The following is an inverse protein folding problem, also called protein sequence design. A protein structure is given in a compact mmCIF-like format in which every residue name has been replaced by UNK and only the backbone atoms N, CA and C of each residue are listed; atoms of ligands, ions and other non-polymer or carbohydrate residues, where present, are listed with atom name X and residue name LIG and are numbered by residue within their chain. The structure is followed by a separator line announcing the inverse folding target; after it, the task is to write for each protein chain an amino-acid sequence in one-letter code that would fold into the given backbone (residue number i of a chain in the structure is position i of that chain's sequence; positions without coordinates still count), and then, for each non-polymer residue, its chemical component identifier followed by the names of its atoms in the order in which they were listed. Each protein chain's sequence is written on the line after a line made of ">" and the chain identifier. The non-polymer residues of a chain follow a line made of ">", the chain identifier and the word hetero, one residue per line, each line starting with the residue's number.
data_IF_023256831769
#
_entry.id   IF_023256831769
#
_cell.length_a   1.000
_cell.length_b   1.000
_cell.length_c   1.000
_cell.angle_alpha   90.00
_cell.angle_beta   90.00
_cell.angle_gamma   90.00
#
_symmetry.space_group_name_H-M   'P 1'
#
loop_
_entity.id
_entity.type
_entity.pdbx_description
1 polymer ?
#
# COMPACT_ATOMS: atom_id res chain seq x y z
N UNK A 1 -13.91 16.65 7.09
CA UNK A 1 -14.79 16.27 6.03
C UNK A 1 -14.21 14.52 5.69
N UNK A 2 -15.79 13.96 5.03
CA UNK A 2 -15.51 12.51 4.25
C UNK A 2 -15.04 12.11 3.48
N UNK A 3 -14.80 11.05 2.58
CA UNK A 3 -14.67 10.68 1.70
C UNK A 3 -16.03 10.51 0.61
N UNK A 4 -15.99 11.46 -0.42
CA UNK A 4 -17.08 11.33 -1.62
C UNK A 4 -16.92 11.05 -2.53
N UNK A 5 -17.84 9.80 -2.95
CA UNK A 5 -17.62 9.05 -4.37
C UNK A 5 -18.97 9.42 -4.87
N UNK A 6 -18.77 9.60 -6.31
CA UNK A 6 -19.64 10.11 -7.10
C UNK A 6 -20.03 9.23 -8.11
N UNK A 7 -21.01 9.06 -8.41
CA UNK A 7 -20.49 8.36 -10.04
C UNK A 7 -21.98 9.10 -11.49
N UNK A 8 -21.33 9.30 -12.62
CA UNK A 8 -22.02 9.94 -13.50
C UNK A 8 -22.28 9.09 -14.67
N UNK A 9 -23.22 9.79 -15.74
CA UNK A 9 -23.32 8.89 -16.37
C UNK A 9 -21.95 9.40 -17.71
N UNK A 10 -22.02 9.14 -19.20
CA UNK A 10 -21.37 9.62 -19.60
C UNK A 10 -21.34 10.94 -20.19
N UNK A 11 -22.66 11.91 -20.19
CA UNK A 11 -22.89 13.11 -19.77
C UNK A 11 -22.23 14.27 -19.34
N UNK A 12 -21.68 13.08 -17.77
CA UNK A 12 -21.67 14.10 -16.39
C UNK A 12 -22.64 14.07 -15.61
N UNK A 13 -23.88 13.74 -15.79
CA UNK A 13 -24.72 13.82 -15.03
C UNK A 13 -24.96 12.53 -14.28
N UNK A 14 -25.04 13.17 -12.68
CA UNK A 14 -24.89 12.90 -11.66
C UNK A 14 -26.10 11.34 -11.32
N UNK A 15 -25.67 9.52 -10.94
CA UNK A 15 -25.90 8.98 -11.19
C UNK A 15 -26.42 8.67 -9.70
N UNK A 16 -25.70 8.79 -8.79
CA UNK A 16 -25.65 8.63 -7.48
C UNK A 16 -24.40 8.85 -6.89
N UNK A 17 -24.30 9.23 -5.14
CA UNK A 17 -23.26 9.53 -4.41
C UNK A 17 -23.11 9.00 -3.59
N UNK A 18 -22.23 8.67 -2.62
CA UNK A 18 -22.40 8.32 -1.44
C UNK A 18 -20.64 8.87 -0.30
N UNK A 19 -20.95 8.34 0.83
CA UNK A 19 -19.76 8.99 1.69
C UNK A 19 -19.05 8.23 2.71
N UNK A 20 -18.51 8.53 2.89
CA UNK A 20 -17.40 7.12 3.69
C UNK A 20 -16.60 8.07 4.70
N UNK A 21 -16.51 7.32 6.10
CA UNK A 21 -15.89 7.94 7.17
C UNK A 21 -16.61 7.94 8.26
N UNK A 22 -15.57 8.64 9.38
CA UNK A 22 -16.62 8.81 10.50
C UNK A 22 -16.70 10.31 10.90
N UNK A 23 -16.53 10.82 12.20
CA UNK A 23 -16.45 12.04 13.08
C UNK A 23 -15.22 12.77 12.45
N UNK A 24 -14.35 12.18 12.07
CA UNK A 24 -13.14 13.25 11.84
C UNK A 24 -13.07 13.07 10.09
N UNK A 25 -11.58 13.84 9.61
CA UNK A 25 -11.14 13.92 8.58
C UNK A 25 -11.19 12.62 7.25
N UNK A 26 -11.89 12.07 6.93
CA UNK A 26 -11.50 11.09 5.77
C UNK A 26 -11.26 11.49 4.55
N UNK A 27 -10.32 10.88 3.63
CA UNK A 27 -10.40 11.83 2.13
C UNK A 27 -10.20 10.86 1.57
N UNK A 28 -10.52 10.30 0.26
CA UNK A 28 -10.14 9.56 -0.62
C UNK A 28 -8.79 10.29 -2.13
N UNK A 29 -7.64 9.51 -2.03
CA UNK A 29 -6.93 9.83 -2.97
C UNK A 29 -6.88 8.79 -4.67
N UNK A 30 -7.52 7.81 -4.21
CA UNK A 30 -7.30 7.07 -5.85
C UNK A 30 -9.17 5.91 -5.61
N UNK A 31 -9.48 6.16 -6.88
CA UNK A 31 -10.69 5.04 -7.05
C UNK A 31 -10.47 3.69 -8.18
N UNK A 32 -10.86 2.50 -8.31
CA UNK A 32 -10.82 1.25 -9.50
C UNK A 32 -12.43 1.00 -9.20
N UNK A 33 -12.99 0.86 -10.59
CA UNK A 33 -14.14 -0.05 -10.95
C UNK A 33 -13.13 -1.58 -10.29
N UNK A 34 -14.17 -2.50 -9.71
CA UNK A 34 -13.74 -4.09 -9.30
C UNK A 34 -14.16 -4.68 -10.69
N UNK A 35 -13.99 -5.92 -10.89
CA UNK A 35 -14.83 -6.54 -12.31
C UNK A 35 -15.83 -7.13 -11.38
N UNK A 36 -16.29 -6.95 -10.28
CA UNK A 36 -17.84 -7.52 -9.79
C UNK A 36 -18.50 -6.19 -10.19
N UNK A 37 -17.95 -4.85 -10.71
CA UNK A 37 -18.78 -3.91 -11.07
C UNK A 37 -18.97 -3.29 -9.72
N UNK A 38 -18.18 -3.26 -8.86
CA UNK A 38 -18.18 -2.23 -7.47
C UNK A 38 -17.01 -1.17 -7.51
N UNK A 39 -16.91 -0.81 -6.73
CA UNK A 39 -15.55 0.28 -6.70
C UNK A 39 -14.70 -0.19 -5.46
N UNK A 40 -13.51 0.32 -5.53
CA UNK A 40 -12.22 0.34 -4.58
C UNK A 40 -11.93 1.05 -4.42
N UNK A 41 -11.80 1.92 -3.16
CA UNK A 41 -11.16 3.29 -2.83
C UNK A 41 -10.17 3.20 -1.42
N UNK A 42 -8.70 4.19 -1.97
CA UNK A 42 -7.78 4.25 -0.89
C UNK A 42 -8.00 6.05 -0.62
N UNK A 43 -6.86 5.96 0.64
CA UNK A 43 -7.07 7.27 1.06
C UNK A 43 -6.57 7.43 2.59
N UNK A 44 -6.89 8.22 2.96
CA UNK A 44 -6.32 8.49 4.67
C UNK A 44 -7.72 8.45 4.84
N UNK A 45 -7.78 7.93 6.40
CA UNK A 45 -8.95 7.50 7.60
C UNK A 45 -7.88 8.42 8.83
N UNK A 46 -9.05 9.66 9.36
CA UNK A 46 -8.59 10.19 10.30
C UNK A 46 -9.06 9.69 11.24
N UNK A 47 -7.79 8.53 11.52
CA UNK A 47 -7.22 8.98 13.39
C UNK A 47 -6.18 10.11 13.31
N UNK A 48 -5.81 10.57 14.73
CA UNK A 48 -4.88 11.27 14.53
C UNK A 48 -3.86 10.88 15.41
N UNK A 49 -2.28 10.76 14.44
CA UNK A 49 -2.12 10.61 12.63
C UNK A 49 -3.15 9.62 11.87
N UNK A 50 -3.35 9.68 10.49
CA UNK A 50 -4.37 9.37 10.12
C UNK A 50 -3.13 7.76 9.74
N UNK A 51 -4.29 7.43 9.36
CA UNK A 51 -3.87 5.48 8.62
C UNK A 51 -3.99 5.20 7.21
N UNK A 52 -3.91 4.36 6.19
CA UNK A 52 -4.40 4.22 4.82
C UNK A 52 -5.82 3.49 4.88
N UNK A 53 -6.83 3.99 4.50
CA UNK A 53 -8.20 3.60 4.78
C UNK A 53 -8.74 2.69 3.10
N UNK A 54 -9.18 2.31 3.04
CA UNK A 54 -9.61 1.27 2.12
C UNK A 54 -11.14 0.73 2.29
N UNK A 55 -11.76 1.36 1.40
CA UNK A 55 -13.42 0.73 0.96
C UNK A 55 -13.44 -0.06 -0.23
N UNK A 56 -14.33 -0.64 -0.19
CA UNK A 56 -14.76 -2.14 -0.87
C UNK A 56 -16.60 -1.81 -0.97
N UNK A 57 -16.78 -1.00 -1.88
CA UNK A 57 -18.40 -0.86 -2.20
C UNK A 57 -19.06 -2.21 -3.24
N UNK A 58 -20.29 -2.06 -3.66
CA UNK A 58 -20.91 -2.22 -4.51
C UNK A 58 -21.11 -1.77 -5.77
N UNK A 59 -21.94 -2.24 -6.74
CA UNK A 59 -21.88 -1.68 -8.18
C UNK A 59 -22.94 -0.39 -7.95
N UNK A 60 -23.44 0.02 -6.65
CA UNK A 60 -24.43 1.21 -6.18
C UNK A 60 -23.95 2.12 -5.37
N UNK A 61 -22.64 1.59 -4.87
CA UNK A 61 -21.75 2.17 -4.30
C UNK A 61 -22.01 2.39 -2.81
N UNK A 62 -22.60 1.40 -2.42
CA UNK A 62 -22.90 0.62 -1.04
C UNK A 62 -21.59 -0.46 -0.65
N UNK A 63 -21.05 0.19 1.05
CA UNK A 63 -20.01 -0.23 1.07
C UNK A 63 -20.85 -2.08 1.62
N UNK A 64 -19.31 -2.58 1.47
CA UNK A 64 -19.19 -3.89 1.34
C UNK A 64 -18.84 -4.08 2.99
N UNK A 65 -17.39 -3.12 2.42
CA UNK A 65 -16.54 -3.56 4.09
C UNK A 65 -15.47 -2.71 3.75
N UNK A 66 -15.21 -2.34 4.49
CA UNK A 66 -13.31 -1.38 4.87
C UNK A 66 -12.46 -1.74 5.67
N UNK A 67 -11.20 -1.28 5.75
CA UNK A 67 -9.95 -1.67 6.40
C UNK A 67 -9.37 -0.11 6.35
N UNK A 68 -8.23 -0.56 7.71
CA UNK A 68 -7.10 0.66 7.59
C UNK A 68 -5.98 -0.19 7.85
N UNK A 69 -4.83 0.53 7.42
CA UNK A 69 -3.61 0.04 7.22
C UNK A 69 -2.53 1.09 7.31
N UNK A 70 -1.69 1.07 8.67
CA UNK A 70 -0.82 2.10 9.42
C UNK A 70 -0.11 1.44 10.75
N UNK A 71 0.48 2.54 11.37
CA UNK A 71 1.29 2.04 12.79
C UNK A 71 1.00 3.20 13.74
N UNK A 72 2.34 4.14 14.24
CA UNK A 72 1.67 4.70 15.31
C UNK A 72 1.82 6.74 14.43
N UNK A 73 2.35 6.51 13.20
CA UNK A 73 2.09 7.95 12.53
C UNK A 73 1.61 7.98 11.28
N UNK A 74 1.68 8.93 10.79
CA UNK A 74 0.69 8.87 9.49
C UNK A 74 1.60 7.71 8.29
N UNK A 75 0.13 7.25 7.95
CA UNK A 75 0.13 6.07 6.71
C UNK A 75 -1.02 7.07 5.87
N UNK A 76 -0.27 7.06 3.93
CA UNK A 76 -1.63 7.34 3.34
C UNK A 76 -1.48 6.38 2.32
N UNK A 77 -2.76 6.11 1.61
CA UNK A 77 -2.51 5.48 0.35
C UNK A 77 -2.68 6.47 -0.52
N UNK A 78 -1.99 6.22 -1.71
CA UNK A 78 -2.02 7.12 -3.02
C UNK A 78 -2.35 6.41 -3.81
N UNK A 79 -2.35 4.97 -4.64
CA UNK A 79 -2.94 4.44 -5.65
C UNK A 79 -3.49 2.75 -5.40
N UNK A 80 -4.62 2.51 -5.96
CA UNK A 80 -4.74 1.32 -5.74
C UNK A 80 -4.68 0.63 -7.03
N UNK A 81 -5.27 -0.66 -6.93
CA UNK A 81 -5.59 -1.54 -8.17
C UNK A 81 -5.77 -3.02 -8.15
N UNK A 82 -6.94 -3.08 -8.49
CA UNK A 82 -7.42 -4.84 -8.10
C UNK A 82 -6.45 -5.74 -8.85
N UNK A 83 -5.82 -6.72 -8.22
CA UNK A 83 -4.74 -7.68 -8.90
C UNK A 83 -5.92 -8.54 -9.24
N UNK A 84 -5.42 -9.49 -10.69
CA UNK A 84 -5.66 -10.99 -11.01
C UNK A 84 -6.28 -11.97 -10.42
N UNK A 85 -5.59 -12.18 -8.79
CA UNK A 85 -6.17 -12.86 -8.08
C UNK A 85 -7.44 -12.81 -7.44
N UNK A 86 -8.12 -11.53 -7.70
CA UNK A 86 -9.11 -10.74 -7.37
C UNK A 86 -8.80 -9.75 -6.11
N UNK A 87 -7.75 -9.62 -5.11
CA UNK A 87 -6.90 -8.94 -4.20
C UNK A 87 -6.70 -7.31 -5.03
N UNK A 88 -6.35 -6.71 -3.66
CA UNK A 88 -5.55 -5.47 -4.07
C UNK A 88 -4.45 -5.25 -4.33
N UNK A 89 -3.56 -4.31 -4.29
CA UNK A 89 -2.63 -3.67 -4.56
C UNK A 89 -2.50 -2.47 -4.32
N UNK A 90 -2.21 -1.64 -2.84
CA UNK A 90 -2.15 -0.04 -2.75
C UNK A 90 -0.77 0.06 -2.58
N UNK A 91 -0.13 1.81 -3.03
CA UNK A 91 0.80 2.14 -2.98
C UNK A 91 0.90 3.40 -2.14
N UNK A 92 1.73 3.76 -1.23
CA UNK A 92 1.59 4.92 -0.51
C UNK A 92 3.01 5.31 -0.16
N UNK A 93 2.98 5.67 1.23
CA UNK A 93 3.77 6.33 1.84
C UNK A 93 3.54 6.40 3.89
N UNK A 94 4.84 6.07 4.26
CA UNK A 94 4.35 5.45 5.50
C UNK A 94 5.37 6.26 6.28
N UNK A 95 5.06 6.93 7.67
CA UNK A 95 6.05 7.35 8.84
C UNK A 95 6.30 6.51 9.73
N UNK A 96 5.00 5.22 9.66
CA UNK A 96 5.11 4.58 10.88
C UNK A 96 5.98 3.17 10.53
N UNK A 97 6.38 3.10 9.45
CA UNK A 97 7.99 1.63 9.40
C UNK A 97 8.91 2.66 8.46
N UNK A 98 9.64 2.14 8.43
CA UNK A 98 11.07 2.05 7.64
C UNK A 98 11.97 2.64 8.15
N UNK A 99 13.18 3.56 7.70
CA UNK A 99 13.89 4.02 8.41
C UNK A 99 14.13 6.14 8.55
N UNK A 100 13.64 6.57 9.06
CA UNK A 100 13.65 8.15 9.29
C UNK A 100 12.60 8.93 8.75
N UNK A 101 12.50 9.27 7.96
CA UNK A 101 11.56 10.38 7.18
C UNK A 101 10.68 9.11 6.54
N UNK A 102 9.43 9.84 5.93
CA UNK A 102 8.42 9.03 5.21
C UNK A 102 9.08 8.28 4.02
N UNK A 103 8.63 6.81 4.49
CA UNK A 103 9.06 5.31 2.96
C UNK A 103 7.86 5.32 2.38
N UNK A 104 8.60 4.40 1.03
CA UNK A 104 7.60 3.79 0.38
C UNK A 104 6.77 2.89 1.27
N UNK A 105 5.35 2.28 1.28
CA UNK A 105 4.51 1.91 1.52
C UNK A 105 3.78 0.88 0.63
N UNK A 106 3.72 -0.44 0.46
CA UNK A 106 3.44 -1.32 -0.33
C UNK A 106 2.54 -2.52 0.81
N UNK A 107 1.18 -2.52 0.48
CA UNK A 107 0.45 -3.04 0.54
C UNK A 107 -0.23 -4.29 -0.36
N UNK A 108 -0.18 -5.56 -0.25
CA UNK A 108 -1.01 -6.36 -0.89
C UNK A 108 -2.16 -7.21 -0.17
N UNK A 109 -3.35 -6.89 -0.20
CA UNK A 109 -4.52 -7.75 0.26
C UNK A 109 -5.02 -8.68 -0.73
N UNK A 110 -5.98 -9.81 0.38
CA UNK A 110 -7.16 -10.84 -0.61
C UNK A 110 -8.11 -9.77 -1.12
N UNK A 111 -9.34 -10.66 -1.56
CA UNK A 111 -10.22 -9.69 -2.26
C UNK A 111 -11.58 -9.26 -0.85
N UNK A 112 -10.89 -9.29 0.46
CA UNK A 112 -11.70 -9.28 1.78
C UNK A 112 -10.97 -8.42 2.42
N UNK A 113 -9.99 -7.67 1.62
CA UNK A 113 -9.08 -6.72 1.96
C UNK A 113 -8.18 -6.95 3.21
N UNK A 114 -8.20 -8.39 3.92
CA UNK A 114 -6.74 -8.67 5.07
C UNK A 114 -5.52 -8.51 3.94
N UNK A 115 -4.93 -8.43 4.72
CA UNK A 115 -3.23 -8.22 3.84
C UNK A 115 -2.78 -9.52 3.98
N UNK A 116 -2.13 -9.86 2.74
CA UNK A 116 -1.32 -11.20 2.43
C UNK A 116 0.34 -10.79 2.28
N UNK A 117 0.46 -9.76 2.37
CA UNK A 117 2.08 -9.24 2.12
C UNK A 117 2.02 -7.48 2.01
N UNK A 118 2.95 -7.05 2.75
CA UNK A 118 3.37 -5.80 3.02
C UNK A 118 4.69 -5.55 3.41
N UNK A 119 5.65 -4.64 2.23
CA UNK A 119 6.96 -4.01 2.64
C UNK A 119 7.23 -2.73 2.75
N UNK A 120 8.22 -2.47 3.39
CA UNK A 120 8.67 -0.60 3.10
C UNK A 120 9.90 -0.61 2.47
N UNK A 121 9.73 0.26 1.57
CA UNK A 121 10.87 0.99 0.65
C UNK A 121 11.80 2.09 1.27
N UNK A 122 12.66 1.99 2.03
CA UNK A 122 12.96 3.63 2.58
C UNK A 122 13.84 4.11 1.44
N UNK A 123 13.24 5.39 1.68
CA UNK A 123 13.78 6.28 0.89
C UNK A 123 15.30 6.85 1.17
N UNK A 124 16.18 6.27 1.17
CA UNK A 124 17.43 6.92 1.58
C UNK A 124 18.45 6.98 0.25
N UNK A 125 18.07 8.31 0.09
CA UNK A 125 19.44 8.82 -1.29
C UNK A 125 20.51 8.19 -1.24
N UNK A 126 20.99 8.24 0.12
CA UNK A 126 22.30 7.83 -0.04
C UNK A 126 22.81 6.33 0.90
N UNK A 127 22.03 5.49 0.25
CA UNK A 127 21.69 4.28 0.52
C UNK A 127 22.50 3.33 -0.30
N UNK A 128 23.84 3.27 -0.25
CA UNK A 128 24.57 2.35 -0.72
C UNK A 128 24.93 0.58 -0.06
N UNK A 129 24.96 -0.13 -1.32
CA UNK A 129 25.24 -1.14 -0.95
C UNK A 129 27.12 -0.99 -0.48
N UNK A 130 27.20 -1.66 0.57
CA UNK A 130 28.71 -1.60 1.41
C UNK A 130 29.14 -2.86 0.75
N UNK A 131 28.29 -4.40 1.53
CA UNK A 131 28.68 -5.60 1.12
C UNK A 131 27.86 -6.49 0.55
N UNK A 132 28.43 -7.92 0.28
CA UNK A 132 27.63 -9.09 -0.44
C UNK A 132 28.04 -10.02 0.59
N UNK A 133 27.47 -11.11 1.57
CA UNK A 133 27.70 -11.91 2.08
C UNK A 133 26.79 -13.00 1.96
N UNK A 134 27.58 -14.56 2.06
CA UNK A 134 26.66 -15.33 1.70
C UNK A 134 25.81 -15.68 3.40
N UNK A 135 24.99 -16.86 3.61
CA UNK A 135 24.08 -17.16 5.00
C UNK A 135 25.36 -17.05 5.98
N UNK A 136 26.47 -17.49 5.99
CA UNK A 136 27.24 -17.55 7.39
C UNK A 136 28.04 -16.03 7.98
N UNK A 137 27.45 -15.23 7.07
CA UNK A 137 28.22 -13.78 6.88
C UNK A 137 30.27 -13.46 6.41
N UNK A 138 30.68 -14.43 5.36
CA UNK A 138 31.44 -14.27 4.28
C UNK A 138 31.20 -13.29 3.40
N UNK A 139 32.07 -12.32 2.99
CA UNK A 139 32.15 -12.15 2.20
C UNK A 139 32.03 -12.65 0.27
N UNK A 140 31.32 -12.53 -0.64
CA UNK A 140 31.08 -13.46 -1.48
C UNK A 140 30.96 -12.46 -2.90
N UNK A 141 31.25 -12.87 -4.04
CA UNK A 141 30.57 -12.57 -5.48
C UNK A 141 29.22 -13.44 -5.08
N UNK A 142 27.70 -12.75 -5.83
CA UNK A 142 26.75 -13.37 -5.88
C UNK A 142 26.54 -14.54 -7.43
N UNK A 143 26.38 -15.72 -6.98
CA UNK A 143 26.01 -17.04 -7.62
C UNK A 143 24.47 -17.12 -7.82
N UNK A 144 24.22 -17.71 -9.43
CA UNK A 144 23.37 -18.18 -9.63
C UNK A 144 22.24 -19.21 -8.95
N UNK A 145 21.34 -18.90 -8.56
CA UNK A 145 20.42 -20.40 -7.45
C UNK A 145 21.25 -20.37 -6.15
N UNK A 146 21.71 -19.38 -5.79
CA UNK A 146 22.59 -19.24 -4.08
C UNK A 146 22.21 -18.37 -3.55
N UNK A 147 21.43 -18.42 -2.26
CA UNK A 147 21.11 -16.82 -1.22
C UNK A 147 22.18 -16.48 -1.00
N UNK A 148 21.99 -15.00 -0.93
CA UNK A 148 22.69 -14.42 0.04
C UNK A 148 22.38 -12.84 0.07
N UNK A 149 23.16 -11.78 0.64
CA UNK A 149 22.70 -10.82 2.01
C UNK A 149 23.32 -9.55 1.40
N UNK A 150 22.76 -8.70 1.05
CA UNK A 150 23.07 -7.68 0.20
C UNK A 150 23.12 -6.72 2.14
N UNK A 151 24.28 -5.96 2.60
CA UNK A 151 24.65 -5.38 3.67
C UNK A 151 24.71 -3.68 3.04
N UNK A 152 23.98 -2.69 3.76
CA UNK A 152 23.99 -1.41 3.52
C UNK A 152 24.32 -0.56 4.27
N UNK A 153 25.23 0.81 3.71
CA UNK A 153 25.73 1.93 4.56
C UNK A 153 24.61 2.57 5.95
N UNK A 154 24.07 2.18 5.79
CA UNK A 154 22.31 2.22 6.97
C UNK A 154 22.23 1.43 7.83
N UNK A 155 23.15 0.25 7.34
CA UNK A 155 23.08 -0.56 8.46
C UNK A 155 21.35 -1.83 7.87
N UNK A 156 21.21 -1.53 6.96
CA UNK A 156 19.80 -2.00 6.32
C UNK A 156 20.52 -3.48 5.94
N UNK A 157 19.96 -4.39 5.85
CA UNK A 157 20.12 -6.07 5.06
C UNK A 157 18.95 -6.65 4.28
N UNK A 158 19.16 -6.89 3.38
CA UNK A 158 18.15 -7.72 2.19
C UNK A 158 19.04 -9.07 1.87
N UNK A 159 18.06 -10.16 2.22
CA UNK A 159 18.43 -10.76 1.71
C UNK A 159 18.05 -11.19 0.30
N UNK A 160 18.88 -11.80 -1.07
CA UNK A 160 18.55 -12.20 -2.43
C UNK A 160 18.93 -13.61 -2.88
N UNK A 161 18.43 -13.69 -4.13
CA UNK A 161 18.51 -15.06 -4.57
C UNK A 161 18.70 -14.62 -6.22
N UNK A 162 19.67 -14.71 -7.40
CA UNK A 162 19.47 -14.66 -8.53
C UNK A 162 18.80 -15.98 -9.31
N UNK A 163 17.98 -15.48 -9.65
CA UNK A 163 17.17 -17.18 -10.29
C UNK A 163 17.11 -16.96 -12.01
N UNK A 164 17.06 -17.81 -12.72
CA UNK A 164 17.46 -17.90 -13.80
C UNK A 164 16.41 -17.40 -14.29
#
# INVERSE_FOLDING_TARGET
>A
PNVYLIKTDVNGIEQWYQTFGGTDDDYGTSVQQTTDGGYIITGGADSYPPDIYLIKTDANGIEQWNQTFGGVSTDVGRSIQQTTDGGYIITGYTWSFGNGSADIYLIKTDGNGNVTSEFTIPINPNRKLEKVVDILGRDINPEKNKPFIEIYNDGTVEKKMIIE
#
